data_IF_498463727219
#
_entry.id   IF_498463727219
#
_cell.length_a   1.000
_cell.length_b   1.000
_cell.length_c   1.000
_cell.angle_alpha   90.00
_cell.angle_beta   90.00
_cell.angle_gamma   90.00
#
_symmetry.space_group_name_H-M   'P 1'
#
loop_
_entity.id
_entity.type
_entity.pdbx_description
1 polymer ?
#
# COMPACT_ATOMS: atom_id res chain seq x y z
N UNK A 1 -25.98 12.56 -29.57
CA UNK A 1 -24.52 12.76 -29.67
C UNK A 1 -24.11 13.32 -28.45
N UNK A 2 -24.28 13.15 -27.25
CA UNK A 2 -24.13 13.04 -25.66
C UNK A 2 -23.74 12.49 -24.98
N UNK A 3 -23.58 10.51 -25.24
CA UNK A 3 -23.05 9.84 -24.61
C UNK A 3 -22.13 9.29 -24.58
N UNK A 4 -21.09 9.49 -26.00
CA UNK A 4 -19.99 9.15 -25.81
C UNK A 4 -18.72 9.82 -24.88
N UNK A 5 -19.01 10.66 -24.62
CA UNK A 5 -17.32 11.76 -23.86
C UNK A 5 -17.11 10.97 -22.63
N UNK A 6 -18.30 10.02 -22.08
CA UNK A 6 -17.91 9.66 -20.77
C UNK A 6 -16.56 8.64 -20.71
N UNK A 7 -17.02 7.70 -21.74
CA UNK A 7 -15.92 6.49 -22.28
C UNK A 7 -14.29 7.33 -22.70
N UNK A 8 -14.19 8.15 -23.14
CA UNK A 8 -12.73 9.17 -22.95
C UNK A 8 -11.89 9.05 -22.45
N UNK A 9 -12.89 9.48 -20.84
CA UNK A 9 -11.89 9.80 -19.93
C UNK A 9 -11.64 8.60 -18.86
N UNK A 10 -11.70 7.32 -18.99
CA UNK A 10 -11.81 5.82 -18.76
C UNK A 10 -10.80 5.67 -19.40
N UNK A 11 -10.39 5.75 -20.91
CA UNK A 11 -9.75 5.15 -21.15
C UNK A 11 -7.88 5.68 -21.32
N UNK A 12 -7.69 7.05 -20.65
CA UNK A 12 -7.05 7.77 -20.52
C UNK A 12 -6.07 7.93 -19.14
N UNK A 13 -6.66 7.18 -18.61
CA UNK A 13 -5.88 6.18 -16.81
C UNK A 13 -5.28 5.22 -17.68
N UNK A 14 -5.27 4.51 -18.45
CA UNK A 14 -4.13 3.61 -18.98
C UNK A 14 -2.52 4.32 -19.12
N UNK A 15 -2.15 5.46 -19.40
CA UNK A 15 -1.12 5.82 -19.84
C UNK A 15 -0.24 6.82 -19.02
N UNK A 16 -0.38 6.84 -18.20
CA UNK A 16 0.39 7.55 -16.75
C UNK A 16 0.99 6.29 -15.96
N UNK A 17 1.86 5.19 -16.55
CA UNK A 17 2.82 5.28 -15.79
C UNK A 17 3.68 6.70 -15.22
N UNK A 18 2.95 7.36 -13.93
CA UNK A 18 4.11 8.39 -13.47
C UNK A 18 4.60 6.73 -12.38
N UNK A 19 5.91 6.78 -12.58
CA UNK A 19 6.73 6.17 -11.42
C UNK A 19 6.30 7.25 -10.69
N UNK A 20 4.77 7.05 -9.76
CA UNK A 20 4.67 7.84 -8.20
C UNK A 20 6.10 7.71 -6.99
N UNK A 21 7.19 8.36 -7.36
CA UNK A 21 8.05 8.29 -6.74
C UNK A 21 8.13 8.42 -5.26
N UNK A 22 8.26 7.34 -4.73
CA UNK A 22 7.85 6.63 -3.41
C UNK A 22 8.25 8.27 -2.71
N UNK A 23 7.20 8.76 -1.89
CA UNK A 23 7.55 9.56 -0.65
C UNK A 23 8.72 9.53 0.33
N UNK A 24 9.51 10.09 0.40
CA UNK A 24 10.85 9.51 1.30
C UNK A 24 9.73 9.47 2.73
N UNK A 25 10.39 8.06 3.25
CA UNK A 25 9.60 7.75 4.63
C UNK A 25 9.88 8.33 5.45
N UNK A 26 9.46 8.76 6.86
CA UNK A 26 9.56 9.41 7.80
C UNK A 26 11.04 8.06 8.85
N UNK A 27 11.33 8.21 9.50
CA UNK A 27 11.56 7.36 10.88
C UNK A 27 10.27 6.44 11.25
N UNK A 28 9.76 6.60 11.55
CA UNK A 28 8.28 6.23 12.25
C UNK A 28 8.08 5.62 11.32
N UNK A 29 7.91 5.34 9.90
CA UNK A 29 7.18 5.06 8.90
C UNK A 29 8.16 3.61 8.38
N UNK A 30 9.50 3.77 8.87
CA UNK A 30 10.48 2.87 8.62
C UNK A 30 10.26 1.40 10.03
N UNK A 31 10.72 2.15 11.00
CA UNK A 31 10.69 1.41 12.85
C UNK A 31 8.86 0.59 12.09
N UNK A 32 8.05 1.52 11.93
CA UNK A 32 6.61 0.59 11.89
C UNK A 32 6.98 -0.83 10.69
N UNK A 33 7.30 -0.50 9.54
CA UNK A 33 7.87 -1.21 8.83
C UNK A 33 8.62 -2.64 9.10
N UNK A 34 9.69 -2.22 9.95
CA UNK A 34 10.44 -3.28 10.75
C UNK A 34 9.91 -3.81 11.42
N UNK A 35 9.02 -3.64 12.30
CA UNK A 35 8.23 -4.25 13.01
C UNK A 35 6.96 -5.34 12.78
N UNK A 36 6.52 -4.62 11.32
CA UNK A 36 5.69 -5.61 10.93
C UNK A 36 6.29 -6.83 10.55
N UNK A 37 7.70 -6.02 9.59
CA UNK A 37 7.97 -7.40 8.70
C UNK A 37 8.73 -8.64 9.78
N UNK A 38 9.12 -7.92 11.38
CA UNK A 38 9.74 -8.88 12.55
C UNK A 38 8.34 -10.17 13.18
N UNK A 39 7.34 -9.59 12.73
CA UNK A 39 5.98 -10.30 13.05
C UNK A 39 5.71 -11.22 11.40
N UNK A 40 5.76 -10.77 10.86
CA UNK A 40 5.18 -11.49 9.09
C UNK A 40 6.31 -12.63 9.02
N UNK A 41 7.83 -12.12 9.43
CA UNK A 41 8.18 -13.22 9.26
C UNK A 41 8.57 -14.90 10.28
N UNK A 42 7.57 -14.59 11.40
CA UNK A 42 7.16 -15.57 12.22
C UNK A 42 6.07 -15.71 11.65
N UNK A 43 5.21 -15.52 11.28
CA UNK A 43 3.89 -16.09 10.88
C UNK A 43 3.78 -17.00 9.32
N UNK A 44 4.66 -16.10 8.35
CA UNK A 44 5.02 -16.65 7.22
C UNK A 44 6.30 -17.46 6.77
N UNK A 45 7.25 -17.62 8.00
CA UNK A 45 8.55 -17.95 7.78
C UNK A 45 9.33 -17.80 6.56
N UNK A 46 9.59 -16.44 6.77
CA UNK A 46 9.96 -15.65 5.74
C UNK A 46 11.85 -15.86 5.66
N UNK A 47 12.26 -16.11 4.54
CA UNK A 47 13.63 -16.08 3.99
C UNK A 47 14.24 -14.82 4.33
N UNK A 48 15.41 -14.14 4.46
CA UNK A 48 16.03 -13.12 4.75
C UNK A 48 15.83 -11.90 3.28
N UNK A 49 16.04 -12.61 2.26
CA UNK A 49 15.54 -12.34 0.85
C UNK A 49 13.83 -11.71 0.87
N UNK A 50 13.31 -12.72 1.52
CA UNK A 50 12.02 -12.45 2.03
C UNK A 50 11.43 -11.11 2.45
N UNK A 51 12.02 -11.27 3.71
CA UNK A 51 11.84 -10.44 4.73
C UNK A 51 12.47 -8.65 4.08
N UNK A 52 13.28 -8.70 3.24
CA UNK A 52 13.58 -7.63 2.43
C UNK A 52 12.49 -7.06 1.59
N UNK A 53 12.07 -7.95 0.76
CA UNK A 53 11.04 -7.79 -0.31
C UNK A 53 9.89 -7.28 -0.02
N UNK A 54 9.26 -7.92 1.31
CA UNK A 54 8.09 -7.81 2.00
C UNK A 54 8.04 -6.32 2.71
N UNK A 55 9.20 -6.36 3.31
CA UNK A 55 9.65 -4.71 3.89
C UNK A 55 9.87 -3.78 2.98
N UNK A 56 9.93 -3.47 1.67
CA UNK A 56 10.42 -2.86 0.51
C UNK A 56 8.78 -2.12 0.43
N UNK A 57 7.79 -3.35 -0.09
CA UNK A 57 6.69 -3.16 -0.47
C UNK A 57 5.35 -2.74 0.95
N UNK A 58 6.10 -2.78 1.93
CA UNK A 58 4.94 -2.40 3.40
C UNK A 58 5.83 -0.80 3.38
N UNK A 59 7.23 -0.65 3.46
CA UNK A 59 7.32 0.70 3.62
C UNK A 59 6.90 1.48 2.29
N UNK A 60 6.64 1.21 1.25
CA UNK A 60 5.95 2.08 0.18
C UNK A 60 4.70 2.41 0.58
N UNK A 61 3.82 1.11 0.49
CA UNK A 61 2.46 1.64 1.51
C UNK A 61 2.13 2.59 2.28
N UNK A 62 2.98 2.49 3.86
CA UNK A 62 3.52 3.21 4.87
C UNK A 62 3.60 4.71 4.52
N UNK A 63 4.64 4.91 3.53
CA UNK A 63 5.04 6.39 3.15
C UNK A 63 4.05 6.96 2.14
N UNK A 64 3.30 5.96 0.95
CA UNK A 64 2.09 6.55 0.23
C UNK A 64 0.70 6.70 1.52
N UNK A 65 0.94 6.12 2.35
CA UNK A 65 -0.27 6.43 3.43
C UNK A 65 -0.42 7.67 4.26
N UNK A 66 0.87 7.70 4.67
CA UNK A 66 1.52 8.92 5.63
C UNK A 66 1.16 10.09 4.26
N UNK A 67 1.90 10.01 3.32
CA UNK A 67 2.10 11.34 2.23
C UNK A 67 0.40 11.33 1.96
N UNK A 68 -0.69 10.63 1.74
CA UNK A 68 -1.76 11.16 1.84
C UNK A 68 -2.91 11.48 3.25
N UNK A 69 -2.31 11.20 4.34
CA UNK A 69 -3.02 11.63 5.08
C UNK A 69 -2.33 13.20 5.63
N UNK A 70 -1.00 13.57 4.95
CA UNK A 70 -0.99 14.52 5.68
C UNK A 70 -1.31 15.54 4.33
N UNK A 71 -1.61 14.91 3.09
CA UNK A 71 -2.23 16.05 2.18
C UNK A 71 -3.82 16.37 3.23
N UNK A 72 -4.49 15.57 3.44
CA UNK A 72 -5.72 15.60 3.60
C UNK A 72 -5.46 16.73 4.86
N UNK A 73 -5.04 16.25 5.76
CA UNK A 73 -4.56 17.82 7.10
C UNK A 73 -4.03 19.12 6.19
N UNK A 74 -3.35 19.26 5.18
CA UNK A 74 -3.79 20.62 4.89
C UNK A 74 -4.45 20.94 3.82
N UNK A 75 -5.83 19.87 3.70
CA UNK A 75 -6.77 20.50 2.76
C UNK A 75 -6.43 20.16 1.35
N UNK A 76 -5.36 19.80 1.13
CA UNK A 76 -5.28 18.98 -0.90
C UNK A 76 -6.07 17.97 -1.05
N UNK A 77 -6.29 17.22 -0.10
CA UNK A 77 -6.95 15.83 -0.63
C UNK A 77 -8.53 16.05 0.31
N UNK A 78 -9.46 15.85 -0.18
CA UNK A 78 -10.61 15.36 0.37
C UNK A 78 -10.56 13.85 1.53
N UNK A 79 -11.58 13.92 2.15
CA UNK A 79 -11.59 12.52 2.47
C UNK A 79 -12.19 11.12 2.45
N UNK A 80 -12.79 11.51 0.84
CA UNK A 80 -12.91 10.88 0.00
C UNK A 80 -11.87 10.12 -1.17
N UNK A 81 -11.05 11.30 -1.87
CA UNK A 81 -10.06 11.48 -2.18
C UNK A 81 -8.75 10.28 -1.42
N UNK A 82 -9.25 10.34 -0.38
CA UNK A 82 -7.95 10.10 0.37
C UNK A 82 -8.29 8.80 0.81
N UNK A 83 -9.32 8.57 0.84
CA UNK A 83 -9.90 6.83 1.41
C UNK A 83 -9.79 6.09 -0.10
N UNK A 84 -10.04 6.71 -1.19
CA UNK A 84 -9.65 6.41 -2.59
C UNK A 84 -8.22 5.82 -2.24
N UNK A 85 -7.04 6.73 -2.64
CA UNK A 85 -6.37 6.38 -2.63
C UNK A 85 -5.50 5.91 -1.63
N UNK A 86 -5.52 5.51 -0.25
CA UNK A 86 -4.81 4.55 0.45
C UNK A 86 -5.84 3.13 0.07
N UNK A 87 -6.93 2.93 -0.46
CA UNK A 87 -7.45 1.78 -0.37
C UNK A 87 -6.68 1.27 -1.90
N UNK A 88 -6.11 2.36 -3.00
CA UNK A 88 -5.80 1.46 -4.15
C UNK A 88 -4.09 0.90 -3.91
N UNK A 89 -3.82 1.89 -3.14
CA UNK A 89 -2.05 1.60 -2.47
C UNK A 89 -2.01 0.55 -1.62
N UNK A 90 -3.15 -0.08 -0.99
CA UNK A 90 -3.03 -1.35 0.12
C UNK A 90 -3.59 -2.77 -0.82
N UNK A 91 -4.81 -1.95 -1.89
CA UNK A 91 -4.96 -3.38 -2.59
C UNK A 91 -3.45 -3.60 -3.81
N UNK A 92 -2.85 -2.71 -4.32
CA UNK A 92 -1.28 -2.88 -4.68
C UNK A 92 -0.45 -3.42 -3.85
N UNK A 93 -0.22 -3.25 -2.70
CA UNK A 93 0.80 -3.73 -1.65
C UNK A 93 0.36 -4.97 -1.78
N UNK A 94 -1.32 -5.40 -1.33
CA UNK A 94 -1.74 -6.95 -1.28
C UNK A 94 -1.33 -7.86 -2.42
N UNK A 95 -1.65 -7.31 -3.17
CA UNK A 95 -1.30 -8.11 -4.65
C UNK A 95 0.24 -8.35 -5.18
N UNK A 96 1.14 -7.46 -4.26
CA UNK A 96 2.71 -7.76 -4.69
C UNK A 96 3.23 -8.59 -3.45
N UNK A 97 2.60 -8.28 -2.70
CA UNK A 97 3.16 -9.60 -0.91
C UNK A 97 2.14 -10.57 -1.85
N UNK A 98 1.24 -10.94 -1.85
CA UNK A 98 0.54 -12.33 -2.08
C UNK A 98 0.95 -12.91 -3.25
N UNK A 99 1.18 -12.06 -4.23
CA UNK A 99 1.89 -12.53 -5.91
C UNK A 99 3.31 -13.36 -5.63
N UNK A 100 3.88 -12.31 -4.53
CA UNK A 100 5.63 -12.73 -4.29
C UNK A 100 5.47 -13.74 -3.67
N UNK A 101 4.95 -13.70 -2.38
CA UNK A 101 4.96 -15.21 -1.39
C UNK A 101 4.11 -16.40 -2.07
N UNK A 102 3.51 -16.37 -2.97
CA UNK A 102 2.72 -17.53 -3.44
C UNK A 102 1.48 -17.77 -1.93
N UNK A 103 1.06 -16.41 -1.62
CA UNK A 103 -0.27 -16.95 -0.68
C UNK A 103 -1.48 -16.71 -0.81
N UNK A 104 -2.46 -16.91 0.09
CA UNK A 104 -3.70 -16.14 -0.54
C UNK A 104 -4.30 -14.99 0.23
N UNK A 105 -4.78 -13.99 -0.33
CA UNK A 105 -5.22 -12.73 -0.06
C UNK A 105 -5.90 -12.48 1.51
N UNK A 106 -6.31 -13.68 1.66
CA UNK A 106 -7.50 -13.93 3.03
C UNK A 106 -6.09 -14.30 4.12
N UNK A 107 -4.96 -14.97 4.02
CA UNK A 107 -3.85 -15.09 4.86
C UNK A 107 -3.22 -13.81 5.19
N UNK A 108 -3.17 -12.80 3.90
CA UNK A 108 -2.54 -11.83 3.74
C UNK A 108 -3.38 -10.73 5.10
N UNK A 109 -4.38 -10.26 4.68
CA UNK A 109 -5.57 -10.12 5.68
C UNK A 109 -5.75 -10.83 7.24
N UNK A 110 -5.53 -11.86 7.27
CA UNK A 110 -5.28 -12.58 8.65
C UNK A 110 -4.19 -11.88 9.62
N UNK A 111 -2.50 -12.16 8.79
CA UNK A 111 -1.83 -11.38 9.75
C UNK A 111 -1.65 -10.17 9.76
N UNK A 112 -2.54 -9.68 8.54
CA UNK A 112 -2.41 -7.82 8.84
C UNK A 112 -3.45 -7.75 10.37
N UNK A 113 -4.61 -8.64 10.40
CA UNK A 113 -5.53 -8.29 11.44
C UNK A 113 -4.81 -8.49 13.05
N UNK A 114 -3.68 -9.61 13.07
CA UNK A 114 -3.34 -10.20 13.99
C UNK A 114 -2.24 -9.30 14.50
N UNK A 115 -0.98 -8.75 13.59
CA UNK A 115 -0.75 -7.51 13.97
C UNK A 115 -1.45 -6.17 14.80
N UNK A 116 -2.29 -6.11 13.61
CA UNK A 116 -3.01 -4.94 14.18
C UNK A 116 -3.45 -5.00 15.62
N UNK A 117 -3.64 -6.20 16.28
CA UNK A 117 -4.00 -6.82 17.72
C UNK A 117 -3.06 -6.17 18.96
N UNK A 118 -2.24 -6.04 18.00
CA UNK A 118 -0.77 -6.38 19.06
C UNK A 118 0.17 -4.90 19.36
N UNK A 119 -0.85 -3.87 18.62
CA UNK A 119 -0.33 -2.04 18.97
C UNK A 119 -1.77 -1.98 19.41
#
# INVERSE_FOLDING_TARGET
MKKIIILSILLFSSIFSFAQTTPTPGEWVKKSAEHYIEFASKEWNLTEVQKEEVYNYYLNFLAFRSYYFKRKQEGTLTSEETTLLVKSIQQETTQKITKYLGIDWREYYRVNREYMKRG
#
